data_IF_230448883340
#
_entry.id   IF_230448883340
#
_cell.length_a   1.000
_cell.length_b   1.000
_cell.length_c   1.000
_cell.angle_alpha   90.00
_cell.angle_beta   90.00
_cell.angle_gamma   90.00
#
_symmetry.space_group_name_H-M   'P 1'
#
loop_
_entity.id
_entity.type
_entity.pdbx_description
1 polymer ?
#
# COMPACT_ATOMS: atom_id res chain seq x y z
N UNK A 1 -21.36 38.55 29.41
CA UNK A 1 -21.24 37.14 30.10
C UNK A 1 -21.58 36.09 28.74
N UNK A 2 -20.14 35.56 28.68
CA UNK A 2 -19.98 34.40 27.54
C UNK A 2 -20.48 33.90 26.56
N UNK A 3 -19.85 33.36 25.13
CA UNK A 3 -20.41 33.14 24.10
C UNK A 3 -20.28 31.52 24.00
N UNK A 4 -20.93 30.02 23.94
CA UNK A 4 -20.86 29.07 23.87
C UNK A 4 -20.45 28.87 22.52
N UNK A 5 -18.82 28.35 22.74
CA UNK A 5 -18.63 27.20 21.69
C UNK A 5 -18.93 26.39 20.62
N UNK A 6 -18.29 26.73 19.53
CA UNK A 6 -18.00 25.93 18.41
C UNK A 6 -18.36 24.38 19.11
N UNK A 7 -18.55 22.80 18.98
CA UNK A 7 -17.80 22.23 18.83
C UNK A 7 -18.80 21.16 17.41
N UNK A 8 -17.59 21.17 16.39
CA UNK A 8 -18.49 19.97 15.30
C UNK A 8 -17.04 19.10 15.03
N UNK A 9 -17.33 18.52 16.21
CA UNK A 9 -16.30 16.98 16.12
C UNK A 9 -16.92 16.18 14.76
N UNK A 10 -16.23 16.46 13.59
CA UNK A 10 -16.59 15.98 12.88
C UNK A 10 -16.22 14.69 13.38
N UNK A 11 -17.09 13.60 13.68
CA UNK A 11 -16.55 11.82 14.29
C UNK A 11 -16.24 11.46 12.76
N UNK A 12 -15.02 11.10 12.80
CA UNK A 12 -14.68 9.87 11.72
C UNK A 12 -15.49 8.26 12.21
N UNK A 13 -16.41 8.41 11.06
CA UNK A 13 -16.98 7.57 11.30
C UNK A 13 -16.03 6.10 10.47
N UNK A 14 -15.86 5.30 11.52
CA UNK A 14 -15.29 4.25 11.50
C UNK A 14 -16.07 3.38 10.59
N UNK A 15 -15.83 3.61 9.17
CA UNK A 15 -16.47 2.23 7.98
C UNK A 15 -16.37 1.33 8.79
N UNK A 16 -17.24 0.58 9.35
CA UNK A 16 -17.03 -0.99 9.23
C UNK A 16 -16.59 -1.58 7.89
N UNK A 17 -15.27 -1.82 7.57
CA UNK A 17 -14.92 -2.20 6.24
C UNK A 17 -15.60 -3.84 6.25
N UNK A 18 -15.85 -4.25 5.44
CA UNK A 18 -16.49 -5.47 5.23
C UNK A 18 -14.99 -6.08 5.08
N UNK A 19 -14.76 -6.98 5.49
CA UNK A 19 -13.64 -7.84 5.53
C UNK A 19 -13.31 -8.05 3.83
N UNK A 20 -12.52 -7.70 3.04
CA UNK A 20 -12.64 -7.48 2.03
C UNK A 20 -11.97 -8.91 1.37
N UNK A 21 -12.47 -9.28 0.20
CA UNK A 21 -12.36 -10.67 -0.07
C UNK A 21 -10.33 -10.59 -0.24
N UNK A 22 -9.74 -9.80 -0.44
CA UNK A 22 -8.46 -9.71 -0.86
C UNK A 22 -7.81 -9.97 0.82
N UNK A 23 -6.65 -10.38 0.91
CA UNK A 23 -5.89 -10.53 1.92
C UNK A 23 -4.96 -9.33 2.53
N UNK A 24 -4.50 -9.75 3.01
CA UNK A 24 -3.34 -8.32 3.56
C UNK A 24 -2.20 -8.88 2.58
N UNK A 25 -1.62 -7.60 2.03
CA UNK A 25 -0.46 -8.01 1.15
C UNK A 25 0.89 -8.97 1.58
N UNK A 26 1.54 -9.51 1.29
CA UNK A 26 2.67 -9.99 2.10
C UNK A 26 4.23 -10.02 1.17
N UNK A 27 3.77 -9.61 -0.12
CA UNK A 27 4.91 -9.64 -1.08
C UNK A 27 4.60 -9.15 -2.41
N UNK A 28 5.32 -8.96 -3.37
CA UNK A 28 4.76 -8.86 -4.71
C UNK A 28 6.34 -9.50 -5.61
N UNK A 29 6.10 -9.85 -6.86
CA UNK A 29 6.98 -9.87 -7.75
C UNK A 29 6.44 -8.68 -8.58
N UNK A 30 7.44 -8.29 -9.60
CA UNK A 30 7.47 -7.36 -10.83
C UNK A 30 8.01 -8.26 -12.26
N UNK A 31 7.53 -8.50 -13.34
CA UNK A 31 8.44 -9.02 -14.18
C UNK A 31 8.28 -8.11 -15.67
N UNK A 32 8.77 -7.74 -16.28
CA UNK A 32 9.05 -6.79 -17.29
C UNK A 32 9.23 -8.72 -18.34
N UNK A 33 8.07 -7.99 -19.50
CA UNK A 33 7.78 -8.98 -20.32
C UNK A 33 7.66 -8.06 -21.52
N UNK A 34 7.85 -8.58 -23.26
CA UNK A 34 7.81 -8.18 -24.16
C UNK A 34 6.36 -7.22 -24.10
N UNK A 35 5.42 -7.48 -23.37
CA UNK A 35 3.93 -6.81 -23.55
C UNK A 35 3.39 -6.01 -22.59
N UNK A 36 4.58 -5.81 -21.65
CA UNK A 36 5.00 -4.37 -20.54
C UNK A 36 4.66 -5.90 -19.29
N UNK A 37 4.78 -4.52 -18.37
CA UNK A 37 4.46 -4.99 -16.93
C UNK A 37 3.75 -6.32 -16.22
N UNK A 38 4.57 -7.14 -15.63
CA UNK A 38 3.51 -8.19 -14.86
C UNK A 38 3.62 -7.79 -13.40
N UNK A 39 2.62 -8.13 -12.56
CA UNK A 39 2.72 -7.98 -11.21
C UNK A 39 1.97 -9.28 -10.45
N UNK A 40 2.52 -9.80 -9.82
CA UNK A 40 1.93 -10.78 -8.46
C UNK A 40 2.00 -10.75 -7.27
N UNK A 41 1.00 -10.28 -6.71
CA UNK A 41 1.05 -10.06 -5.12
C UNK A 41 0.74 -11.13 -4.57
N UNK A 42 1.51 -11.40 -3.57
CA UNK A 42 1.02 -12.42 -2.83
C UNK A 42 0.51 -12.24 -1.26
N UNK A 43 -0.93 -12.29 -0.87
CA UNK A 43 -1.43 -12.17 0.11
C UNK A 43 -1.80 -13.56 1.38
N UNK A 44 -2.02 -13.19 2.17
CA UNK A 44 -2.07 -14.13 3.14
C UNK A 44 -3.27 -14.93 2.68
N UNK A 45 -4.60 -14.44 1.76
CA UNK A 45 -5.29 -15.21 1.03
C UNK A 45 -5.69 -15.63 -0.03
N UNK A 46 -3.92 -15.40 -0.19
CA UNK A 46 -4.10 -16.46 -2.14
C UNK A 46 -2.83 -15.52 -3.07
N UNK A 47 -3.09 -14.76 -4.05
CA UNK A 47 -2.26 -14.56 -5.06
C UNK A 47 -2.63 -13.35 -5.69
N UNK A 48 -2.60 -12.49 -6.52
CA UNK A 48 -3.22 -11.73 -7.52
C UNK A 48 -2.59 -11.20 -8.57
N UNK A 49 -2.49 -11.28 -9.75
CA UNK A 49 -2.01 -10.87 -10.67
C UNK A 49 -2.72 -10.17 -11.85
N UNK A 50 -1.62 -9.42 -11.87
CA UNK A 50 -1.91 -8.03 -12.85
C UNK A 50 -1.17 -7.50 -14.06
N UNK A 51 -1.32 -6.56 -14.40
CA UNK A 51 -0.42 -5.76 -15.35
C UNK A 51 -0.50 -4.51 -14.45
N UNK A 52 0.80 -3.80 -14.32
CA UNK A 52 1.05 -2.58 -13.99
C UNK A 52 0.97 -1.26 -15.25
N UNK A 53 0.35 -0.54 -14.87
CA UNK A 53 -0.14 0.68 -15.89
C UNK A 53 0.78 1.40 -15.99
N UNK A 54 1.94 1.57 -16.72
CA UNK A 54 3.18 1.68 -17.10
C UNK A 54 3.22 1.76 -18.34
N UNK A 55 4.31 2.68 -19.08
CA UNK A 55 4.73 2.46 -20.25
C UNK A 55 5.25 0.59 -20.67
N UNK A 56 5.99 0.04 -21.50
CA UNK A 56 6.39 -0.78 -21.61
C UNK A 56 7.99 -0.44 -21.35
N UNK A 57 8.69 0.39 -21.86
CA UNK A 57 9.47 0.83 -21.83
C UNK A 57 9.93 1.45 -20.62
N UNK A 58 9.15 1.62 -19.81
CA UNK A 58 9.66 2.15 -18.05
C UNK A 58 11.09 1.52 -17.80
N UNK A 59 11.83 2.42 -16.93
CA UNK A 59 12.73 2.32 -16.20
C UNK A 59 12.69 1.32 -15.12
N UNK A 60 13.18 0.05 -14.94
CA UNK A 60 13.11 -1.19 -13.38
C UNK A 60 12.71 -0.67 -12.26
N UNK A 61 13.67 0.60 -12.07
CA UNK A 61 13.32 1.13 -10.85
C UNK A 61 11.88 2.17 -10.93
N UNK A 62 11.91 2.88 -11.78
CA UNK A 62 10.32 3.16 -11.92
C UNK A 62 9.58 2.23 -11.72
N UNK A 63 9.47 1.15 -12.75
CA UNK A 63 8.43 0.38 -12.23
C UNK A 63 8.29 -0.63 -11.37
N UNK A 64 9.18 -0.61 -10.76
CA UNK A 64 9.33 -0.74 -9.13
C UNK A 64 8.75 0.25 -8.03
N UNK A 65 9.15 1.61 -8.18
CA UNK A 65 7.82 2.44 -7.54
C UNK A 65 6.33 2.74 -7.89
N UNK A 66 6.64 2.22 -9.33
CA UNK A 66 5.01 2.43 -9.60
C UNK A 66 4.52 1.34 -8.95
N UNK A 67 4.63 -0.06 -9.29
CA UNK A 67 4.56 -1.24 -7.65
C UNK A 67 4.05 -1.06 -6.70
N UNK A 68 4.75 -0.30 -5.97
CA UNK A 68 4.78 0.02 -4.96
C UNK A 68 3.87 1.15 -4.62
N UNK A 69 3.43 2.08 -5.16
CA UNK A 69 2.50 2.72 -4.93
C UNK A 69 1.82 2.01 -5.16
N UNK A 70 1.04 1.18 -6.06
CA UNK A 70 -0.11 0.33 -6.57
C UNK A 70 -0.13 -0.32 -5.45
N UNK A 71 0.57 -0.93 -4.35
CA UNK A 71 0.76 -2.32 -3.29
C UNK A 71 -0.22 -1.17 -1.89
N UNK A 72 0.32 -0.03 -1.88
CA UNK A 72 0.34 0.87 -0.61
C UNK A 72 -1.16 1.36 -1.00
N UNK A 73 -1.75 1.57 -2.02
CA UNK A 73 -3.26 1.97 -2.28
C UNK A 73 -4.01 0.61 -2.20
N UNK A 74 -4.07 -0.29 -2.87
CA UNK A 74 -4.63 -2.02 -2.56
C UNK A 74 -4.59 -1.59 -0.99
N UNK A 75 -3.51 -2.10 -0.19
CA UNK A 75 -3.70 -1.92 1.20
C UNK A 75 -4.57 -1.25 2.09
N UNK A 76 -4.23 0.25 1.66
CA UNK A 76 -4.89 1.27 2.05
C UNK A 76 -6.57 1.05 1.81
N UNK A 77 -7.07 1.05 0.43
CA UNK A 77 -8.05 1.17 -0.14
C UNK A 77 -8.98 -0.18 0.63
N UNK A 78 -8.50 -1.69 0.98
CA UNK A 78 -8.60 -2.57 1.14
C UNK A 78 -8.68 -3.09 2.44
N UNK A 79 -7.55 -2.53 3.07
CA UNK A 79 -7.53 -3.21 4.37
C UNK A 79 -7.29 -1.33 5.88
N UNK A 80 -7.12 -0.43 5.19
CA UNK A 80 -7.17 1.13 5.92
C UNK A 80 -5.74 1.08 6.59
N UNK A 81 -4.98 0.20 5.74
CA UNK A 81 -3.01 -0.02 6.09
C UNK A 81 -2.52 0.34 5.55
N UNK A 82 -1.60 0.91 6.10
CA UNK A 82 -0.11 1.64 5.30
C UNK A 82 1.01 1.09 5.36
N UNK A 83 1.65 0.18 4.06
CA UNK A 83 2.19 -0.62 3.89
C UNK A 83 3.66 0.05 3.26
N UNK A 84 5.04 -0.59 3.04
CA UNK A 84 6.34 -0.65 3.19
C UNK A 84 6.56 -1.43 1.79
N UNK A 85 7.16 -1.53 0.61
CA UNK A 85 7.64 -2.30 -0.21
C UNK A 85 9.20 -2.48 -0.02
N UNK A 86 9.73 -3.27 0.18
CA UNK A 86 11.22 -3.60 0.32
C UNK A 86 11.69 -4.30 -0.75
N UNK A 87 12.17 -3.80 -2.17
CA UNK A 87 12.92 -4.59 -3.10
C UNK A 87 13.99 -5.66 -2.74
N UNK A 88 14.00 -6.87 -2.52
CA UNK A 88 15.44 -7.86 -2.88
C UNK A 88 15.89 -6.86 -3.74
N UNK A 89 17.34 -7.35 -3.81
CA UNK A 89 18.65 -7.71 -4.76
C UNK A 89 17.75 -8.29 -6.27
N UNK A 90 18.02 -7.92 -7.52
CA UNK A 90 17.46 -8.81 -8.41
C UNK A 90 17.97 -10.21 -8.64
N UNK A 91 17.69 -11.28 -8.57
CA UNK A 91 17.93 -11.95 -8.96
C UNK A 91 18.07 -12.67 -10.63
N UNK A 92 17.59 -11.65 -11.25
CA UNK A 92 17.04 -11.76 -12.64
C UNK A 92 17.06 -10.44 -13.51
N UNK A 93 17.30 -10.29 -14.43
CA UNK A 93 17.18 -8.89 -15.08
C UNK A 93 16.05 -8.39 -15.58
N UNK A 94 15.08 -9.49 -15.56
CA UNK A 94 13.49 -9.38 -15.74
C UNK A 94 12.72 -9.40 -14.43
N UNK A 95 13.43 -9.83 -13.51
CA UNK A 95 12.14 -10.01 -11.83
C UNK A 95 12.64 -9.64 -11.23
N UNK A 96 11.81 -8.58 -10.09
CA UNK A 96 12.15 -8.03 -8.97
C UNK A 96 10.85 -8.76 -8.03
N UNK A 97 11.63 -9.26 -6.74
CA UNK A 97 10.92 -9.49 -5.70
C UNK A 97 10.59 -8.30 -4.00
N UNK A 98 9.77 -7.84 -4.16
CA UNK A 98 9.17 -6.90 -2.57
C UNK A 98 8.92 -7.93 -1.63
N UNK A 99 9.35 -7.46 -0.46
CA UNK A 99 8.96 -8.03 0.59
C UNK A 99 7.78 -6.80 0.85
N UNK A 100 6.69 -6.86 1.77
CA UNK A 100 5.94 -6.26 2.04
C UNK A 100 5.75 -5.98 3.48
N UNK A 101 5.97 -5.29 4.10
CA UNK A 101 6.11 -4.79 5.26
C UNK A 101 4.71 -3.58 6.14
N UNK A 102 4.06 -4.27 6.90
CA UNK A 102 3.42 -3.01 7.49
C UNK A 102 4.25 -2.25 8.11
N UNK A 103 3.64 -0.73 7.39
CA UNK A 103 4.23 0.46 8.19
C UNK A 103 3.55 0.84 9.51
N UNK A 104 4.43 0.85 10.74
CA UNK A 104 4.01 0.96 11.84
C UNK A 104 3.58 2.47 11.88
N UNK A 105 2.11 2.29 12.42
CA UNK A 105 1.46 3.42 12.38
C UNK A 105 2.45 4.68 13.01
N UNK A 106 2.53 5.77 12.89
CA UNK A 106 3.04 6.28 13.42
C UNK A 106 1.41 6.96 14.23
N UNK A 107 2.07 5.90 15.92
CA UNK A 107 1.00 6.95 16.80
C UNK A 107 1.91 8.49 16.78
N UNK A 108 1.66 9.44 16.23
CA UNK A 108 1.80 10.23 16.87
C UNK A 108 1.75 10.72 18.37
N UNK A 109 2.20 10.17 19.51
CA UNK A 109 1.74 11.15 20.68
C UNK A 109 0.95 12.00 20.71
N UNK A 110 -0.18 12.82 20.54
CA UNK A 110 -0.85 14.20 20.55
C UNK A 110 -0.25 14.69 21.55
N UNK A 111 0.65 16.02 21.38
CA UNK A 111 1.08 16.47 23.00
C UNK A 111 -0.29 17.00 23.44
N UNK A 112 -0.83 16.11 24.31
CA UNK A 112 -1.50 16.59 25.86
C UNK A 112 -0.79 17.97 26.48
N UNK A 113 -1.60 18.78 25.98
CA UNK A 113 -1.37 20.45 26.59
C UNK A 113 -1.71 20.86 27.78
N UNK A 114 -1.84 20.11 28.75
CA UNK A 114 -2.38 20.58 30.28
C UNK A 114 -1.23 21.11 30.43
N UNK A 115 -1.10 22.40 31.58
CA UNK A 115 -1.66 23.26 31.98
C UNK A 115 -1.40 23.82 33.08
#
# INVERSE_FOLDING_TARGET
MNPTMLDSGMVRRKKEMKRSAWGIPKGIVLLATPEGWRTSVLTDDGMLCGRLDVPINTDPQDARAAAAVMVTDLARDFHDTDVEVRWEPPQEPWSWTGLITLSAENDSPWPDTEG
#
